data_IF_908224575878
#
_entry.id   IF_908224575878
#
_cell.length_a   1.000
_cell.length_b   1.000
_cell.length_c   1.000
_cell.angle_alpha   90.00
_cell.angle_beta   90.00
_cell.angle_gamma   90.00
#
_symmetry.space_group_name_H-M   'P 1'
#
loop_
_entity.id
_entity.type
_entity.pdbx_description
1 polymer ?
#
# COMPACT_ATOMS: atom_id res chain seq x y z
N UNK A 1 10.78 -13.80 -7.66
CA UNK A 1 11.76 -13.73 -6.43
C UNK A 1 12.50 -12.51 -6.55
N UNK A 2 13.00 -11.36 -7.04
CA UNK A 2 13.82 -10.06 -7.06
C UNK A 2 12.75 -9.55 -6.42
N UNK A 3 11.16 -8.97 -6.95
CA UNK A 3 10.21 -8.11 -7.36
C UNK A 3 9.63 -9.07 -5.67
N UNK A 4 9.51 -9.77 -5.19
CA UNK A 4 8.28 -10.04 -4.11
C UNK A 4 9.84 -10.19 -3.09
N UNK A 5 10.89 -10.00 -2.96
CA UNK A 5 12.11 -9.81 -1.82
C UNK A 5 11.47 -8.22 -1.57
N UNK A 6 11.70 -7.30 -2.39
CA UNK A 6 11.93 -5.90 -2.90
C UNK A 6 10.19 -5.75 -1.84
N UNK A 7 8.95 -6.17 -1.90
CA UNK A 7 7.71 -6.28 -1.77
C UNK A 7 7.66 -6.38 -0.13
N UNK A 8 8.53 -7.78 0.43
CA UNK A 8 8.29 -8.30 1.56
C UNK A 8 9.83 -7.22 2.44
N UNK A 9 10.62 -7.03 2.00
CA UNK A 9 11.32 -5.72 2.36
C UNK A 9 10.72 -4.53 2.82
N UNK A 10 9.64 -3.86 1.99
CA UNK A 10 8.85 -2.91 2.15
C UNK A 10 7.79 -2.77 3.15
N UNK A 11 7.93 -1.99 3.97
CA UNK A 11 6.71 -2.03 4.72
C UNK A 11 5.53 -0.11 4.50
N UNK A 12 5.83 0.18 3.04
CA UNK A 12 4.99 1.51 2.78
C UNK A 12 4.71 1.03 1.23
N UNK A 13 3.39 1.14 0.62
CA UNK A 13 2.83 0.36 -0.29
C UNK A 13 4.16 1.53 -1.42
N UNK A 14 4.16 0.73 -2.93
CA UNK A 14 5.43 1.54 -3.81
C UNK A 14 4.68 1.93 -4.82
N UNK A 15 5.21 2.84 -5.36
CA UNK A 15 4.45 3.09 -6.95
C UNK A 15 5.37 2.09 -7.93
N UNK A 16 4.87 2.01 -8.96
CA UNK A 16 5.76 1.09 -10.07
C UNK A 16 7.03 1.95 -10.15
N UNK A 17 7.21 3.16 -10.63
CA UNK A 17 8.70 3.79 -10.80
C UNK A 17 9.36 3.60 -9.20
N UNK A 18 9.34 3.16 -8.54
CA UNK A 18 9.59 3.06 -6.82
C UNK A 18 10.25 1.48 -7.15
N UNK A 19 9.82 0.91 -7.29
CA UNK A 19 10.08 -0.91 -7.85
C UNK A 19 10.91 -0.55 -9.38
N UNK A 20 10.54 0.33 -10.33
CA UNK A 20 11.63 0.43 -11.01
C UNK A 20 12.74 0.19 -10.82
N UNK A 21 12.93 1.79 -9.96
CA UNK A 21 14.00 2.13 -9.70
C UNK A 21 15.06 1.41 -8.80
N UNK A 22 14.71 0.77 -7.86
CA UNK A 22 15.12 -0.33 -6.54
C UNK A 22 15.77 -1.50 -7.84
N UNK A 23 14.69 -1.71 -8.74
CA UNK A 23 15.05 -2.86 -9.67
C UNK A 23 16.53 -3.01 -10.59
N UNK A 24 16.60 -1.49 -11.18
CA UNK A 24 17.43 -1.54 -11.74
C UNK A 24 19.11 -1.61 -11.33
N UNK A 25 18.79 -1.14 -9.90
CA UNK A 25 20.30 -1.14 -9.18
C UNK A 25 20.80 -2.36 -9.22
N UNK A 26 20.03 -3.36 -9.62
CA UNK A 26 20.53 -4.91 -9.32
C UNK A 26 20.13 -5.46 -10.89
N UNK A 27 19.19 -5.14 -11.77
CA UNK A 27 19.21 -5.83 -13.39
C UNK A 27 19.06 -4.34 -14.06
N UNK A 28 19.81 -3.67 -14.29
CA UNK A 28 19.86 -2.48 -15.21
C UNK A 28 19.42 -2.31 -16.70
N UNK A 29 19.08 -3.71 -17.34
CA UNK A 29 18.44 -4.09 -18.66
C UNK A 29 16.87 -3.77 -18.25
N UNK A 30 16.69 -3.97 -17.20
CA UNK A 30 15.20 -4.46 -17.15
C UNK A 30 14.47 -2.99 -17.82
N UNK A 31 13.16 -3.26 -18.50
CA UNK A 31 12.78 -1.96 -19.15
C UNK A 31 11.43 -1.99 -18.07
N UNK A 32 10.99 -1.15 -17.98
CA UNK A 32 10.00 -0.93 -17.30
C UNK A 32 8.56 -1.42 -17.97
N UNK A 33 8.34 -1.60 -18.82
CA UNK A 33 6.98 -2.67 -19.37
C UNK A 33 7.06 -4.05 -18.74
N UNK A 34 8.17 -4.71 -18.12
CA UNK A 34 8.82 -5.76 -17.71
C UNK A 34 7.94 -5.87 -16.26
N UNK A 35 8.68 -4.64 -15.72
CA UNK A 35 7.92 -4.19 -13.90
C UNK A 35 6.62 -4.50 -14.23
N UNK A 36 6.03 -3.12 -14.97
CA UNK A 36 4.33 -2.90 -15.07
C UNK A 36 3.60 -4.47 -14.90
N UNK A 37 4.01 -5.74 -16.33
CA UNK A 37 3.45 -6.88 -16.46
C UNK A 37 4.02 -8.09 -15.20
N UNK A 38 4.72 -7.73 -14.72
CA UNK A 38 5.18 -8.54 -12.99
C UNK A 38 4.38 -8.05 -12.49
N UNK A 39 3.77 -7.11 -12.06
CA UNK A 39 3.41 -6.62 -10.95
C UNK A 39 1.57 -6.53 -10.65
N UNK A 40 1.11 -6.93 -12.54
CA UNK A 40 -0.17 -7.06 -12.33
C UNK A 40 -0.35 -8.46 -12.22
N UNK A 41 0.50 -9.37 -12.73
CA UNK A 41 0.42 -10.85 -12.65
C UNK A 41 0.37 -10.94 -11.01
N UNK A 42 1.24 -10.17 -10.34
CA UNK A 42 1.21 -10.51 -9.20
C UNK A 42 -0.37 -10.36 -8.16
N UNK A 43 -0.18 -9.08 -8.79
CA UNK A 43 -1.70 -8.12 -8.20
C UNK A 43 -3.60 -9.41 -8.46
N UNK A 44 -3.10 -9.95 -9.90
CA UNK A 44 -3.57 -11.25 -10.43
C UNK A 44 -3.77 -12.86 -9.44
N UNK A 45 -2.31 -12.57 -9.09
CA UNK A 45 -2.16 -14.18 -8.23
C UNK A 45 -2.34 -14.00 -6.66
N UNK A 46 -2.92 -12.21 -6.41
CA UNK A 46 -2.64 -12.05 -4.62
C UNK A 46 -1.57 -12.44 -4.39
N UNK A 47 -0.51 -11.70 -5.02
CA UNK A 47 1.03 -11.75 -3.85
C UNK A 47 1.22 -10.37 -3.95
N UNK A 48 0.54 -9.49 -4.11
CA UNK A 48 0.59 -8.33 -3.94
C UNK A 48 -0.99 -7.60 -4.32
N UNK A 49 -1.03 -6.33 -2.99
CA UNK A 49 -2.41 -5.63 -2.99
C UNK A 49 -2.23 -4.56 -3.71
N UNK A 50 -3.07 -3.95 -4.50
CA UNK A 50 -3.12 -2.50 -5.07
C UNK A 50 -3.72 -1.57 -3.57
N UNK A 51 -3.21 -0.70 -3.62
CA UNK A 51 -3.79 0.92 -2.51
C UNK A 51 -4.13 1.71 -3.36
N UNK A 52 -5.19 1.87 -3.25
CA UNK A 52 -5.18 2.87 -4.19
C UNK A 52 -6.03 4.39 -3.20
N UNK A 53 -4.66 5.09 -4.10
CA UNK A 53 -4.87 6.72 -3.55
C UNK A 53 -4.90 7.15 -4.47
N UNK A 54 -6.31 8.69 -4.24
CA UNK A 54 -5.95 9.96 -5.42
C UNK A 54 -5.83 9.22 -6.53
N UNK A 55 -5.51 10.51 -7.28
CA UNK A 55 -5.02 9.86 -8.89
C UNK A 55 -3.06 9.77 -8.85
N UNK A 56 -2.65 9.32 -7.40
CA UNK A 56 -1.30 8.43 -7.59
C UNK A 56 -1.18 7.51 -8.37
N UNK A 57 -1.85 6.98 -9.32
CA UNK A 57 -1.60 5.27 -9.64
C UNK A 57 -1.65 4.58 -8.77
N UNK A 58 -1.26 3.31 -9.44
CA UNK A 58 -1.28 1.89 -8.39
C UNK A 58 -0.17 2.29 -7.26
N UNK A 59 -0.40 1.93 -6.54
CA UNK A 59 0.40 1.62 -5.54
C UNK A 59 0.26 0.30 -5.14
N UNK A 60 1.64 -0.57 -4.49
CA UNK A 60 1.18 -2.12 -4.55
C UNK A 60 1.90 -2.33 -3.78
N UNK A 61 1.81 -3.14 -2.68
CA UNK A 61 2.17 -3.84 -1.26
C UNK A 61 1.82 -5.07 -1.12
N UNK A 62 3.09 -5.85 0.10
CA UNK A 62 2.93 -6.89 -0.11
C UNK A 62 1.26 -7.74 0.54
N UNK A 63 0.95 -8.89 -0.20
CA UNK A 63 -0.60 -9.02 -0.19
C UNK A 63 -0.88 -9.43 1.61
N UNK A 64 0.47 -10.54 1.89
CA UNK A 64 0.22 -11.01 2.76
C UNK A 64 0.86 -10.44 4.37
N UNK A 65 0.58 -8.95 4.35
CA UNK A 65 0.64 -8.55 5.66
C UNK A 65 -0.21 -8.33 6.71
N UNK A 66 0.40 -8.26 7.94
CA UNK A 66 -0.87 -8.29 8.95
C UNK A 66 -1.72 -7.21 8.44
N UNK A 67 -3.41 -7.17 9.13
CA UNK A 67 -4.00 -5.93 8.73
C UNK A 67 -3.26 -4.31 9.11
N UNK A 68 -3.89 -3.31 8.14
CA UNK A 68 -3.43 -2.59 8.91
C UNK A 68 -3.95 -1.43 8.08
N UNK A 69 -3.76 -0.30 8.55
CA UNK A 69 -4.52 0.92 7.71
C UNK A 69 -3.54 1.91 6.89
N UNK A 70 -4.09 2.84 6.44
CA UNK A 70 -2.71 3.57 5.76
C UNK A 70 -3.39 5.07 5.70
N UNK A 71 -2.03 6.10 6.34
CA UNK A 71 -2.35 7.40 6.55
C UNK A 71 -1.44 8.15 5.87
N UNK A 72 -1.80 9.28 4.92
CA UNK A 72 -1.30 10.12 3.86
C UNK A 72 -1.54 11.13 3.71
N UNK A 73 -0.06 11.71 3.78
CA UNK A 73 -0.03 13.23 3.95
C UNK A 73 -0.97 13.72 2.50
N UNK A 74 -1.10 15.12 2.78
CA UNK A 74 -1.74 15.74 1.67
C UNK A 74 -1.16 16.47 0.75
N UNK A 75 0.18 17.15 1.47
CA UNK A 75 1.35 17.91 1.08
C UNK A 75 2.46 16.90 -0.12
N UNK A 76 2.52 15.87 0.49
CA UNK A 76 3.90 15.27 -0.24
C UNK A 76 3.83 13.54 -0.64
N UNK A 77 2.24 13.26 -0.02
CA UNK A 77 1.40 12.18 -0.56
C UNK A 77 2.87 10.61 -0.16
N UNK A 78 3.22 10.94 0.91
CA UNK A 78 3.60 10.26 2.13
C UNK A 78 2.84 9.32 2.50
N UNK A 79 2.98 8.13 2.84
CA UNK A 79 2.16 6.72 3.36
C UNK A 79 3.00 6.14 4.84
N UNK A 80 2.18 6.23 5.82
CA UNK A 80 2.56 5.53 7.15
C UNK A 80 1.42 4.27 6.98
N UNK A 81 1.89 3.58 7.65
CA UNK A 81 0.89 2.71 8.20
C UNK A 81 0.63 3.32 9.77
N UNK A 82 -1.01 2.78 9.87
CA UNK A 82 -1.59 2.34 11.42
C UNK A 82 -1.86 1.32 11.80
N UNK A 83 -1.20 0.95 12.66
CA UNK A 83 -2.24 -0.46 13.38
C UNK A 83 -3.38 -0.42 13.71
N UNK A 84 -4.10 -1.90 13.01
CA UNK A 84 -6.01 -1.97 13.55
C UNK A 84 -5.69 -1.33 14.86
N UNK A 85 -5.28 -1.52 16.00
CA UNK A 85 -5.46 -1.15 17.25
C UNK A 85 -5.60 0.13 17.25
N UNK A 86 -4.99 0.61 17.02
CA UNK A 86 -5.38 2.43 17.18
C UNK A 86 -6.65 3.10 16.39
N UNK A 87 -7.37 1.91 15.49
CA UNK A 87 -8.59 2.86 14.75
C UNK A 87 -9.45 2.80 15.58
N UNK A 88 -9.56 1.21 16.94
CA UNK A 88 -10.60 1.53 17.79
C UNK A 88 -12.35 0.97 17.29
N UNK A 89 -12.22 0.70 15.74
CA UNK A 89 -13.38 0.21 14.94
C UNK A 89 -13.34 -1.20 15.26
N UNK A 90 -14.99 -1.05 15.86
CA UNK A 90 -15.31 -2.76 16.25
C UNK A 90 -16.73 -3.88 15.18
N UNK A 91 -15.87 -4.27 14.71
CA UNK A 91 -16.49 -4.65 13.44
C UNK A 91 -17.79 -5.66 14.41
N UNK A 92 -17.71 -6.39 15.40
CA UNK A 92 -18.84 -7.07 15.90
C UNK A 92 -20.01 -6.21 16.13
N UNK A 93 -19.99 -4.92 16.47
CA UNK A 93 -20.87 -4.10 16.34
C UNK A 93 -21.74 -3.97 14.96
N UNK A 94 -21.05 -3.61 14.68
CA UNK A 94 -21.75 -3.40 12.91
C UNK A 94 -22.18 -4.39 12.79
N UNK A 95 -21.85 -5.77 12.23
CA UNK A 95 -22.74 -7.24 12.20
C UNK A 95 -24.04 -7.02 13.06
N UNK A 96 -23.49 -7.37 14.28
CA UNK A 96 -24.95 -7.22 14.96
C UNK A 96 -25.98 -6.39 14.58
N UNK A 97 -25.61 -4.78 14.67
CA UNK A 97 -26.38 -3.80 14.29
C UNK A 97 -27.08 -3.43 12.81
N UNK A 98 -26.57 -4.48 11.87
CA UNK A 98 -26.81 -4.19 10.68
C UNK A 98 -27.02 -5.75 9.87
N UNK A 99 -26.88 -7.03 10.26
CA UNK A 99 -27.01 -8.17 9.92
C UNK A 99 -26.07 -8.37 9.08
N UNK A 100 -25.19 -7.57 8.58
CA UNK A 100 -23.79 -7.90 7.34
C UNK A 100 -23.06 -9.29 7.51
N UNK A 101 -22.80 -9.81 6.81
CA UNK A 101 -21.08 -10.94 6.65
C UNK A 101 -20.30 -9.23 6.58
N UNK A 102 -19.33 -8.75 7.00
CA UNK A 102 -18.16 -7.83 6.70
C UNK A 102 -17.04 -9.65 6.23
N UNK A 103 -16.89 -9.12 4.64
CA UNK A 103 -16.22 -9.63 3.97
C UNK A 103 -14.62 -8.71 3.86
N UNK A 104 -14.93 -7.77 4.08
CA UNK A 104 -13.44 -6.70 4.06
C UNK A 104 -13.96 -5.14 4.58
N UNK A 105 -12.30 -4.89 4.66
CA UNK A 105 -12.91 -3.22 5.05
C UNK A 105 -11.98 -2.33 4.48
N UNK A 106 -11.52 -1.13 5.18
CA UNK A 106 -10.76 -0.25 3.90
C UNK A 106 -10.88 1.09 4.93
N UNK A 107 -9.89 1.59 5.72
CA UNK A 107 -10.18 2.92 6.44
C UNK A 107 -8.74 3.22 6.12
N UNK A 108 -8.67 4.48 5.44
CA UNK A 108 -7.71 5.42 5.02
C UNK A 108 -7.83 6.71 5.99
N UNK A 109 -6.44 7.96 6.51
CA UNK A 109 -6.64 8.57 7.22
C UNK A 109 -5.51 9.58 6.04
N UNK A 110 -6.20 10.90 6.34
CA UNK A 110 -5.66 11.96 5.86
C UNK A 110 -4.83 13.50 6.60
N UNK A 111 -3.89 13.56 6.80
CA UNK A 111 -3.33 15.02 7.20
C UNK A 111 -2.03 15.35 6.87
N UNK A 112 -1.05 15.66 7.42
CA UNK A 112 0.45 16.44 6.97
C UNK A 112 1.21 15.57 7.51
N UNK A 113 2.13 15.18 6.98
CA UNK A 113 3.35 14.53 7.68
C UNK A 113 4.15 15.72 8.61
N UNK A 114 4.78 15.28 9.25
CA UNK A 114 5.95 16.00 10.12
C UNK A 114 6.77 16.90 9.21
N UNK A 115 7.66 16.14 8.25
CA UNK A 115 7.79 16.55 7.75
C UNK A 115 7.18 18.08 6.91
N UNK A 116 6.41 18.10 6.44
CA UNK A 116 5.27 19.09 5.47
C UNK A 116 4.69 20.06 6.15
N UNK A 117 4.59 19.29 8.06
CA UNK A 117 4.45 20.52 8.91
C UNK A 117 5.67 21.66 9.25
N UNK A 118 6.66 21.02 9.22
CA UNK A 118 8.05 22.11 9.00
C UNK A 118 8.82 22.97 8.58
N UNK A 119 7.85 22.47 6.78
CA UNK A 119 8.29 23.29 5.52
C UNK A 119 7.48 24.56 5.53
N UNK A 120 7.02 25.28 6.99
CA UNK A 120 6.87 26.23 6.52
C UNK A 120 7.35 27.86 5.55
#
# INVERSE_FOLDING_TARGET
>A
MKLEEIFKATKVPLTLHELYRRILKSLPKTAYSTIYRVVQKFEEEGIVSKVNWKDRGGLYEWANRPHHHHIVCEKCDSIEDIDDAVVGYNENKLVKDTGFIITNHTIEFMGICIPCQKKK
#
